data_IF_297832130700
#
_entry.id   IF_297832130700
#
_cell.length_a   1.000
_cell.length_b   1.000
_cell.length_c   1.000
_cell.angle_alpha   90.00
_cell.angle_beta   90.00
_cell.angle_gamma   90.00
#
_symmetry.space_group_name_H-M   'P 1'
#
loop_
_entity.id
_entity.type
_entity.pdbx_description
1 polymer ?
#
# COMPACT_ATOMS: atom_id res chain seq x y z
N UNK A 1 11.42 15.54 -12.23
CA UNK A 1 11.29 14.06 -12.50
C UNK A 1 12.47 14.11 -13.14
N UNK A 2 13.16 12.50 -12.69
CA UNK A 2 13.88 11.78 -13.69
C UNK A 2 13.41 11.31 -15.14
N UNK A 3 14.33 10.88 -15.84
CA UNK A 3 13.93 10.49 -17.40
C UNK A 3 12.89 9.29 -16.96
N UNK A 4 13.55 8.40 -16.14
CA UNK A 4 12.76 6.90 -16.24
C UNK A 4 10.86 7.28 -15.71
N UNK A 5 10.97 8.14 -14.77
CA UNK A 5 9.33 8.81 -14.08
C UNK A 5 9.30 9.56 -15.53
N UNK A 6 9.58 10.44 -16.06
CA UNK A 6 8.63 10.90 -17.19
C UNK A 6 8.15 9.68 -18.09
N UNK A 7 9.08 8.89 -18.94
CA UNK A 7 8.99 7.76 -19.51
C UNK A 7 7.91 6.95 -18.67
N UNK A 8 7.41 6.61 -18.12
CA UNK A 8 6.73 5.86 -17.19
C UNK A 8 5.12 6.65 -17.44
N UNK A 9 5.81 8.13 -17.02
CA UNK A 9 4.06 9.22 -17.73
C UNK A 9 3.27 9.09 -18.80
N UNK A 10 4.48 9.24 -19.82
CA UNK A 10 4.17 8.80 -21.43
C UNK A 10 3.22 7.52 -21.59
N UNK A 11 3.96 6.37 -20.79
CA UNK A 11 3.18 5.40 -20.95
C UNK A 11 1.87 5.20 -20.46
N UNK A 12 1.94 5.71 -19.34
CA UNK A 12 0.16 5.83 -18.46
C UNK A 12 -0.32 7.59 -19.51
N UNK A 13 0.15 8.40 -19.88
CA UNK A 13 -1.07 9.03 -20.68
C UNK A 13 -1.44 8.40 -21.86
N UNK A 14 -0.98 7.50 -22.73
CA UNK A 14 -1.48 6.85 -23.10
C UNK A 14 -2.28 5.40 -23.34
N UNK A 15 -1.68 5.14 -22.42
CA UNK A 15 -2.97 4.05 -21.22
C UNK A 15 -4.34 4.22 -21.21
N UNK A 16 -3.96 5.47 -20.13
CA UNK A 16 -5.49 6.18 -20.06
C UNK A 16 -6.55 6.41 -21.49
N UNK A 17 -5.47 6.90 -22.32
CA UNK A 17 -5.82 7.72 -23.81
C UNK A 17 -6.89 6.77 -24.24
N UNK A 18 -6.33 5.36 -24.56
CA UNK A 18 -6.75 4.39 -25.33
C UNK A 18 -7.76 3.32 -24.65
N UNK A 19 -7.53 3.11 -23.52
CA UNK A 19 -8.42 2.01 -22.65
C UNK A 19 -9.16 3.33 -21.48
N UNK A 20 -9.30 4.66 -21.56
CA UNK A 20 -10.12 5.00 -20.20
C UNK A 20 -11.18 5.04 -20.10
N UNK A 21 -12.18 4.75 -20.99
CA UNK A 21 -13.03 4.45 -21.36
C UNK A 21 -13.82 3.03 -21.06
N UNK A 22 -12.67 2.09 -20.43
CA UNK A 22 -13.44 0.87 -20.29
C UNK A 22 -13.48 0.99 -18.65
N UNK A 23 -15.03 0.64 -18.12
CA UNK A 23 -15.96 0.35 -17.32
C UNK A 23 -16.22 -0.73 -16.78
N UNK A 24 -16.65 -1.54 -15.41
CA UNK A 24 -17.25 -2.53 -15.04
C UNK A 24 -17.78 -1.84 -14.11
N UNK A 25 -19.17 -2.42 -13.73
CA UNK A 25 -20.02 -1.52 -12.33
C UNK A 25 -19.91 -0.25 -12.55
N UNK A 26 -19.56 1.04 -13.59
CA UNK A 26 -19.32 2.03 -13.87
C UNK A 26 -18.16 2.21 -13.24
N UNK A 27 -17.45 1.88 -12.84
CA UNK A 27 -15.74 2.06 -12.69
C UNK A 27 -14.64 1.69 -13.34
N UNK A 28 -13.72 2.45 -13.24
CA UNK A 28 -12.58 2.81 -14.53
C UNK A 28 -11.83 1.88 -13.77
N UNK A 29 -11.81 1.05 -14.88
CA UNK A 29 -11.22 -0.78 -15.03
C UNK A 29 -9.05 0.29 -15.25
N UNK A 30 -9.44 0.69 -15.84
CA UNK A 30 -7.76 1.46 -16.07
C UNK A 30 -7.02 1.79 -14.76
N UNK A 31 -7.86 2.81 -14.19
CA UNK A 31 -7.40 3.62 -12.95
C UNK A 31 -7.43 2.29 -12.04
N UNK A 32 -7.96 1.03 -11.86
CA UNK A 32 -7.31 -0.17 -11.32
C UNK A 32 -6.30 -0.59 -11.60
N UNK A 33 -6.05 -1.14 -13.20
CA UNK A 33 -4.68 -2.08 -13.84
C UNK A 33 -3.56 -0.82 -13.69
N UNK A 34 -3.50 0.11 -14.20
CA UNK A 34 -2.12 1.10 -14.36
C UNK A 34 -1.15 0.94 -14.11
N UNK A 35 -1.12 0.41 -12.36
CA UNK A 35 0.42 -0.01 -11.95
C UNK A 35 0.70 -1.25 -12.07
N UNK A 36 -0.49 -2.14 -12.44
CA UNK A 36 0.42 -3.18 -12.87
C UNK A 36 0.29 -3.44 -14.75
N UNK A 37 -0.09 -2.29 -15.14
CA UNK A 37 0.50 -2.43 -16.62
C UNK A 37 1.86 -1.87 -16.93
N UNK A 38 2.04 -0.71 -16.02
CA UNK A 38 3.57 -0.50 -15.98
C UNK A 38 4.49 -1.23 -15.74
N UNK A 39 4.35 -2.62 -14.50
CA UNK A 39 5.43 -3.13 -14.46
C UNK A 39 5.25 -4.22 -15.48
N UNK A 40 3.95 -4.78 -15.86
CA UNK A 40 4.28 -5.64 -17.13
C UNK A 40 4.55 -4.74 -18.35
N UNK A 41 4.67 -3.81 -18.67
CA UNK A 41 5.34 -3.33 -19.92
C UNK A 41 6.99 -2.47 -19.74
N UNK A 42 7.53 -2.04 -18.76
CA UNK A 42 8.44 -1.96 -18.53
C UNK A 42 9.59 -3.39 -18.18
N UNK A 43 9.01 -4.44 -18.28
CA UNK A 43 9.53 -5.75 -18.36
C UNK A 43 10.65 -5.65 -19.45
N UNK A 44 9.29 -5.37 -20.75
CA UNK A 44 9.68 -5.26 -22.06
C UNK A 44 10.21 -3.69 -22.97
N UNK A 45 10.02 -2.86 -21.77
CA UNK A 45 9.60 -1.42 -22.90
C UNK A 45 10.74 -0.68 -21.59
N UNK A 46 11.32 -0.93 -21.04
CA UNK A 46 12.19 0.39 -20.28
C UNK A 46 12.98 1.41 -20.89
N UNK A 47 13.27 2.48 -20.03
CA UNK A 47 13.82 3.52 -20.93
C UNK A 47 14.74 3.33 -21.84
N UNK A 48 15.98 2.28 -22.01
CA UNK A 48 16.61 2.13 -22.93
C UNK A 48 15.78 1.90 -24.28
N UNK A 49 14.61 1.26 -24.70
CA UNK A 49 14.16 0.90 -25.62
C UNK A 49 13.16 2.04 -26.09
N UNK A 50 13.44 2.81 -25.32
CA UNK A 50 12.12 4.48 -25.50
C UNK A 50 12.10 5.00 -27.00
N UNK A 51 13.52 5.00 -27.12
CA UNK A 51 14.17 5.51 -28.22
C UNK A 51 13.54 4.29 -30.04
N UNK A 52 13.30 3.59 -29.74
CA UNK A 52 12.77 2.65 -30.60
C UNK A 52 11.36 2.89 -31.23
N UNK A 53 10.55 3.80 -30.14
CA UNK A 53 8.83 4.04 -29.92
C UNK A 53 8.34 5.47 -30.80
N UNK A 54 8.12 5.67 -31.49
CA UNK A 54 7.95 6.81 -31.98
C UNK A 54 7.16 7.94 -31.09
N UNK A 55 6.81 7.40 -30.15
CA UNK A 55 7.18 8.96 -28.67
C UNK A 55 7.78 8.43 -27.55
N UNK A 56 8.78 8.22 -28.10
CA UNK A 56 9.83 8.24 -26.92
C UNK A 56 10.56 9.86 -27.09
N UNK A 57 10.20 10.64 -27.76
CA UNK A 57 10.77 12.05 -27.55
C UNK A 57 9.62 12.85 -26.85
N UNK A 58 8.34 12.02 -26.41
CA UNK A 58 7.70 13.10 -25.55
C UNK A 58 7.73 12.88 -24.04
N UNK A 59 9.16 12.02 -24.01
CA UNK A 59 9.69 12.07 -22.47
C UNK A 59 9.98 13.38 -22.14
N UNK A 60 10.33 14.34 -23.01
CA UNK A 60 11.20 15.95 -22.86
C UNK A 60 9.81 16.91 -22.76
N UNK A 61 8.00 16.08 -23.08
CA UNK A 61 7.13 17.26 -23.20
C UNK A 61 6.05 17.04 -21.56
N UNK A 62 6.27 16.23 -20.71
CA UNK A 62 5.90 15.85 -19.63
C UNK A 62 6.62 16.81 -18.49
N UNK A 63 5.26 17.27 -17.87
CA UNK A 63 5.60 18.73 -16.89
C UNK A 63 4.77 17.67 -15.25
N UNK A 64 5.90 17.81 -14.39
CA UNK A 64 5.53 18.07 -13.53
C UNK A 64 4.03 17.88 -13.22
N UNK A 65 3.69 18.91 -12.77
CA UNK A 65 2.33 20.32 -12.75
C UNK A 65 1.33 19.11 -13.76
N UNK A 66 0.83 18.34 -14.62
CA UNK A 66 0.48 18.28 -15.47
C UNK A 66 0.07 16.41 -14.75
N UNK A 67 1.08 16.17 -14.49
CA UNK A 67 0.43 14.64 -14.28
C UNK A 67 -0.75 14.47 -13.30
N UNK A 68 -1.07 14.42 -12.88
CA UNK A 68 -2.58 14.21 -12.04
C UNK A 68 -3.85 14.67 -13.20
N UNK A 69 -3.71 15.34 -14.02
CA UNK A 69 -5.19 16.01 -14.39
C UNK A 69 -5.10 14.55 -16.13
N UNK A 70 -4.00 14.04 -16.66
CA UNK A 70 -4.01 12.87 -17.31
C UNK A 70 -4.78 11.53 -16.66
N UNK A 71 -4.06 11.28 -15.64
CA UNK A 71 -4.66 10.28 -14.67
C UNK A 71 -5.56 9.94 -13.91
N UNK A 72 -6.27 11.14 -13.06
CA UNK A 72 -7.24 11.70 -12.01
C UNK A 72 -7.77 12.70 -12.88
N UNK A 73 -9.02 12.72 -11.87
CA UNK A 73 -9.63 13.83 -11.39
C UNK A 73 -10.79 13.93 -10.43
N UNK A 74 -11.12 15.05 -9.56
CA UNK A 74 -12.11 15.07 -8.93
C UNK A 74 -13.20 14.84 -9.10
N UNK A 75 -13.90 13.90 -8.33
CA UNK A 75 -15.56 13.49 -8.39
C UNK A 75 -16.69 13.96 -7.22
N UNK A 76 -17.91 14.70 -7.78
CA UNK A 76 -18.44 14.88 -6.66
C UNK A 76 -19.05 14.15 -5.90
N UNK A 77 -19.10 13.74 -4.42
CA UNK A 77 -19.80 13.25 -3.28
C UNK A 77 -20.82 13.22 -2.13
N UNK A 78 -21.94 12.57 -2.15
CA UNK A 78 -22.81 13.23 -1.49
C UNK A 78 -22.59 12.59 0.21
N UNK A 79 -22.46 12.86 1.61
CA UNK A 79 -22.22 13.14 2.79
C UNK A 79 -23.24 11.81 2.78
N UNK A 80 -22.83 10.73 3.41
CA UNK A 80 -24.00 9.66 4.13
C UNK A 80 -23.82 9.56 5.46
N UNK A 81 -23.98 10.25 6.25
CA UNK A 81 -23.25 10.30 7.46
C UNK A 81 -24.13 9.35 8.44
N UNK A 82 -25.12 8.81 8.53
CA UNK A 82 -25.39 7.92 9.20
C UNK A 82 -25.21 5.96 8.66
N UNK A 83 -24.34 6.32 6.97
CA UNK A 83 -24.01 5.54 6.65
C UNK A 83 -22.63 4.32 7.28
N UNK A 84 -22.79 3.16 6.95
CA UNK A 84 -20.98 2.49 7.79
C UNK A 84 -19.91 3.20 7.16
N UNK A 85 -18.75 2.77 8.06
CA UNK A 85 -17.66 3.32 6.99
C UNK A 85 -16.77 1.76 7.01
N UNK A 86 -16.31 1.58 5.52
CA UNK A 86 -16.04 0.39 4.98
C UNK A 86 -14.20 0.56 5.32
N UNK A 87 -13.83 0.23 5.94
CA UNK A 87 -12.12 0.03 6.39
C UNK A 87 -11.49 -0.92 6.05
N UNK A 88 -10.06 -0.97 5.96
CA UNK A 88 -9.11 -1.91 5.74
C UNK A 88 -8.99 -2.58 7.17
N UNK A 89 -8.80 -3.95 7.11
CA UNK A 89 -9.14 -4.15 8.21
C UNK A 89 -7.91 -4.08 9.15
N UNK A 90 -7.08 -3.55 8.80
CA UNK A 90 -5.67 -2.71 9.56
C UNK A 90 -5.76 -1.53 10.25
N UNK A 91 -7.33 -0.64 10.32
CA UNK A 91 -8.04 0.05 10.98
C UNK A 91 -8.28 -0.22 12.41
N UNK A 92 -8.31 -1.69 12.77
CA UNK A 92 -9.62 -2.19 13.95
C UNK A 92 -9.22 -0.95 14.71
N UNK A 93 -7.84 -1.29 15.54
CA UNK A 93 -7.77 -0.56 16.71
C UNK A 93 -7.70 0.60 16.64
N UNK A 94 -7.25 1.90 15.72
CA UNK A 94 -7.22 2.92 15.76
C UNK A 94 -8.91 3.68 15.79
N UNK A 95 -9.72 2.41 14.85
CA UNK A 95 -11.37 3.30 14.47
C UNK A 95 -11.92 3.29 15.94
N UNK A 96 -11.47 1.73 16.54
CA UNK A 96 -12.29 1.66 18.08
C UNK A 96 -11.99 2.26 18.55
N UNK A 97 -10.73 3.17 19.09
CA UNK A 97 -10.89 4.36 19.68
C UNK A 97 -11.81 6.24 19.10
N UNK A 98 -12.16 6.04 18.32
CA UNK A 98 -12.50 7.47 18.03
C UNK A 98 -13.97 7.12 17.71
N UNK A 99 -14.38 5.46 17.04
CA UNK A 99 -15.74 5.76 16.47
C UNK A 99 -16.50 4.10 17.51
N UNK A 100 -18.15 4.83 17.13
CA UNK A 100 -18.59 3.01 17.66
C UNK A 100 -18.54 2.46 17.00
N UNK A 101 -18.63 0.81 17.73
CA UNK A 101 -18.04 -0.87 16.47
C UNK A 101 -19.19 -0.78 15.51
N UNK A 102 -20.67 -0.07 16.17
CA UNK A 102 -21.59 -0.47 15.10
C UNK A 102 -21.32 0.59 13.72
N UNK A 103 -20.26 1.80 13.78
CA UNK A 103 -20.31 2.89 12.57
C UNK A 103 -19.30 2.67 11.75
N UNK A 104 -18.22 0.79 12.19
CA UNK A 104 -17.57 0.38 10.88
C UNK A 104 -17.85 -0.74 11.16
N UNK A 105 -17.13 -1.29 9.34
CA UNK A 105 -16.91 -2.71 8.99
C UNK A 105 -15.65 -2.86 8.37
N UNK A 106 -15.07 -3.82 9.25
CA UNK A 106 -13.36 -4.11 8.81
C UNK A 106 -13.51 -5.07 7.49
N UNK A 107 -13.04 -4.51 6.19
CA UNK A 107 -12.55 -5.75 5.37
C UNK A 107 -11.14 -5.98 4.86
N UNK A 108 -10.89 -7.44 5.25
CA UNK A 108 -9.90 -7.87 5.00
C UNK A 108 -9.48 -8.72 3.65
N UNK A 109 -8.12 -8.27 3.08
CA UNK A 109 -7.84 -9.06 1.62
C UNK A 109 -7.76 -10.42 1.35
N UNK A 110 -7.99 -11.44 2.59
CA UNK A 110 -7.68 -12.94 3.39
C UNK A 110 -8.33 -13.72 4.18
N UNK A 111 -8.10 -14.78 4.54
CA UNK A 111 -8.67 -15.03 5.67
C UNK A 111 -8.08 -14.91 7.17
N UNK A 112 -6.21 -14.72 6.72
CA UNK A 112 -5.15 -14.94 8.20
C UNK A 112 -4.91 -13.45 8.16
N UNK A 113 -5.63 -12.51 7.71
CA UNK A 113 -5.74 -10.85 8.25
C UNK A 113 -6.61 -10.78 9.43
N UNK A 114 -8.01 -11.27 9.12
CA UNK A 114 -8.92 -11.69 9.58
C UNK A 114 -8.89 -12.62 11.04
N UNK A 115 -7.72 -13.67 10.66
CA UNK A 115 -7.91 -14.38 11.82
C UNK A 115 -7.14 -13.72 13.19
N UNK A 116 -5.56 -12.88 12.40
CA UNK A 116 -4.98 -12.06 13.26
C UNK A 116 -5.66 -10.67 14.15
N UNK A 117 -6.58 -10.55 13.52
CA UNK A 117 -7.81 -9.16 13.86
C UNK A 117 -8.60 -10.15 14.77
N UNK A 118 -9.48 -11.49 14.46
CA UNK A 118 -9.99 -11.69 15.93
C UNK A 118 -9.17 -12.42 16.98
N UNK A 119 -7.92 -12.72 16.94
CA UNK A 119 -7.22 -13.06 17.88
C UNK A 119 -6.52 -11.51 18.62
N UNK A 120 -6.34 -10.48 18.23
CA UNK A 120 -5.77 -9.32 18.76
C UNK A 120 -7.27 -8.32 19.39
N UNK A 121 -8.15 -8.59 18.75
CA UNK A 121 -9.22 -7.62 19.00
C UNK A 121 -10.67 -8.75 18.22
N UNK A 122 -10.79 -10.11 19.38
CA UNK A 122 -11.88 -10.58 19.41
C UNK A 122 -13.22 -9.91 19.66
N UNK A 123 -13.22 -8.38 19.98
CA UNK A 123 -14.25 -7.94 19.80
C UNK A 123 -14.67 -7.02 18.83
N UNK A 124 -14.36 -7.05 17.42
CA UNK A 124 -14.47 -6.30 16.40
C UNK A 124 -14.75 -7.58 15.35
N UNK A 125 -15.37 -7.25 14.89
CA UNK A 125 -16.08 -8.27 13.10
C UNK A 125 -15.04 -7.59 12.11
N UNK A 126 -14.47 -8.37 11.67
CA UNK A 126 -13.73 -8.52 9.87
C UNK A 126 -14.38 -9.58 9.18
N UNK A 127 -14.65 -8.84 7.87
CA UNK A 127 -14.88 -9.53 6.81
C UNK A 127 -13.85 -10.12 6.24
N UNK A 128 -13.91 -10.86 5.23
CA UNK A 128 -12.69 -11.76 4.13
C UNK A 128 -13.37 -11.01 3.23
N UNK A 129 -12.97 -10.46 2.06
CA UNK A 129 -13.21 -10.12 0.59
C UNK A 129 -13.69 -11.70 -0.18
N UNK A 130 -13.15 -12.49 -0.16
CA UNK A 130 -12.66 -13.80 -0.72
C UNK A 130 -14.03 -14.82 -0.35
N UNK A 131 -14.36 -14.36 0.50
CA UNK A 131 -15.94 -14.78 0.97
C UNK A 131 -16.86 -14.59 -0.17
N UNK A 132 -16.55 -13.48 -0.61
CA UNK A 132 -17.93 -12.54 -1.74
C UNK A 132 -17.66 -12.84 -3.26
N UNK A 133 -16.42 -13.63 -3.23
CA UNK A 133 -15.91 -14.12 -4.81
C UNK A 133 -16.94 -15.45 -5.61
N UNK A 134 -17.25 -14.31 -6.62
CA UNK A 134 -18.21 -15.78 -7.76
C UNK A 134 -17.62 -15.15 -8.77
N UNK A 135 -17.72 -16.46 -9.60
CA UNK A 135 -17.25 -16.26 -10.90
C UNK A 135 -18.39 -16.04 -12.00
N UNK A 136 -17.78 -14.96 -12.71
CA UNK A 136 -18.69 -13.99 -14.08
C UNK A 136 -18.25 -14.58 -15.43
N UNK A 137 -18.20 -15.78 -15.67
CA UNK A 137 -17.86 -15.74 -17.38
C UNK A 137 -18.19 -15.11 -18.56
N UNK A 138 -19.75 -14.78 -18.04
CA UNK A 138 -20.15 -13.70 -19.25
C UNK A 138 -19.59 -12.25 -19.22
N UNK A 139 -19.22 -11.73 -18.09
CA UNK A 139 -18.75 -10.21 -17.54
C UNK A 139 -17.07 -10.76 -18.16
N UNK A 140 -16.63 -11.77 -17.92
CA UNK A 140 -15.08 -11.76 -18.55
C UNK A 140 -14.58 -11.47 -20.43
N UNK A 141 -15.69 -12.27 -20.62
CA UNK A 141 -15.99 -12.60 -22.02
C UNK A 141 -16.34 -10.95 -22.65
N UNK A 142 -17.47 -10.40 -22.41
CA UNK A 142 -17.95 -9.16 -22.30
C UNK A 142 -16.55 -7.87 -21.85
N UNK A 143 -15.98 -8.13 -21.58
CA UNK A 143 -14.67 -7.28 -21.43
C UNK A 143 -13.50 -7.32 -21.62
N UNK A 144 -13.07 -8.75 -22.10
CA UNK A 144 -12.29 -8.93 -22.86
C UNK A 144 -12.97 -8.29 -24.68
N UNK A 145 -13.97 -8.25 -24.95
CA UNK A 145 -14.36 -8.40 -26.52
C UNK A 145 -13.74 -6.65 -26.19
N UNK A 146 -14.77 -5.58 -25.53
CA UNK A 146 -14.16 -4.60 -25.57
C UNK A 146 -12.45 -4.08 -25.60
N UNK A 147 -11.38 -4.82 -24.64
CA UNK A 147 -10.37 -4.31 -24.92
C UNK A 147 -9.86 -5.00 -26.04
N UNK A 148 -9.94 -6.16 -26.98
CA UNK A 148 -9.37 -6.58 -28.08
C UNK A 148 -10.38 -5.56 -29.21
N UNK A 149 -11.48 -4.58 -29.50
CA UNK A 149 -11.45 -3.87 -29.92
C UNK A 149 -10.51 -2.34 -30.40
N UNK A 150 -10.68 -2.55 -28.88
CA UNK A 150 -9.30 -1.07 -28.38
C UNK A 150 -8.04 -1.27 -29.20
N UNK A 151 -7.63 -2.66 -29.22
CA UNK A 151 -6.17 -3.26 -29.36
C UNK A 151 -5.95 -3.30 -30.67
N UNK A 152 -7.36 -3.87 -31.18
CA UNK A 152 -7.11 -3.40 -32.66
C UNK A 152 -6.98 -2.60 -33.33
N UNK A 153 -7.96 -1.43 -32.73
CA UNK A 153 -8.24 -0.26 -33.40
C UNK A 153 -6.56 0.34 -32.51
N UNK A 154 -5.62 0.16 -32.62
CA UNK A 154 -4.19 0.66 -31.97
C UNK A 154 -3.65 -0.72 -32.91
N UNK A 155 -3.44 -1.34 -33.94
CA UNK A 155 -3.04 -2.36 -34.41
C UNK A 155 -1.46 -1.91 -34.90
N UNK A 156 -1.26 -0.60 -35.75
CA UNK A 156 -0.02 0.32 -35.56
C UNK A 156 0.79 0.60 -34.73
N UNK A 157 0.11 0.76 -33.77
CA UNK A 157 1.10 0.96 -32.34
C UNK A 157 1.75 -0.37 -31.79
N UNK A 158 3.32 -0.29 -32.03
CA UNK A 158 4.05 -1.58 -31.13
C UNK A 158 3.67 -1.98 -30.08
N UNK A 159 3.21 -1.20 -28.92
CA UNK A 159 2.74 -1.35 -27.49
C UNK A 159 1.05 -1.96 -27.64
N UNK A 160 0.66 -1.36 -27.81
CA UNK A 160 -1.04 -1.09 -27.71
C UNK A 160 -1.91 -1.33 -28.53
N UNK A 161 -1.16 -1.64 -29.85
CA UNK A 161 -1.76 -2.61 -31.06
C UNK A 161 -1.09 -4.35 -30.83
N UNK A 162 -0.16 -4.75 -29.50
CA UNK A 162 0.01 -5.99 -29.71
C UNK A 162 -0.89 -6.58 -28.94
N UNK A 163 -0.26 -7.97 -29.29
CA UNK A 163 -0.89 -9.51 -29.01
C UNK A 163 -0.68 -9.90 -27.72
N UNK A 164 0.34 -9.29 -27.60
CA UNK A 164 1.15 -9.53 -25.80
C UNK A 164 -0.01 -9.10 -24.68
N UNK A 165 -0.16 -7.52 -25.68
CA UNK A 165 -0.75 -7.26 -24.48
C UNK A 165 -2.37 -7.16 -24.18
N UNK A 166 -3.06 -8.15 -24.92
CA UNK A 166 -4.53 -8.68 -25.25
C UNK A 166 -4.00 -9.41 -24.22
N UNK A 167 -3.77 -10.47 -24.68
CA UNK A 167 -2.99 -11.98 -23.65
C UNK A 167 -3.29 -11.57 -22.45
N UNK A 168 -1.96 -10.39 -21.79
CA UNK A 168 -2.18 -9.89 -20.52
C UNK A 168 -3.07 -9.55 -20.12
N UNK A 169 -3.82 -8.91 -20.65
CA UNK A 169 -5.66 -8.09 -20.37
C UNK A 169 -6.54 -9.71 -20.00
N UNK A 170 -6.29 -10.40 -21.01
CA UNK A 170 -7.44 -11.55 -21.16
C UNK A 170 -7.07 -12.32 -19.66
N UNK A 171 -5.37 -12.60 -18.97
CA UNK A 171 -5.31 -13.06 -18.10
C UNK A 171 -5.06 -12.51 -16.87
N UNK A 172 -5.43 -11.09 -17.04
CA UNK A 172 -5.93 -10.51 -15.67
C UNK A 172 -7.54 -10.16 -15.65
N UNK A 173 -8.40 -10.55 -16.36
CA UNK A 173 -9.74 -9.89 -16.21
C UNK A 173 -10.81 -10.84 -15.48
N UNK A 174 -10.48 -12.17 -15.11
CA UNK A 174 -11.42 -12.79 -14.43
C UNK A 174 -10.95 -12.19 -13.06
N UNK A 175 -9.62 -11.88 -12.67
CA UNK A 175 -9.27 -11.57 -11.32
C UNK A 175 -9.75 -9.84 -10.92
N UNK A 176 -9.95 -9.29 -12.00
CA UNK A 176 -11.14 -7.81 -11.94
C UNK A 176 -12.31 -7.72 -11.72
N UNK A 177 -12.84 -8.95 -12.71
CA UNK A 177 -14.64 -9.11 -12.38
C UNK A 177 -15.18 -9.74 -10.87
N UNK A 178 -14.11 -10.05 -10.85
CA UNK A 178 -14.19 -11.20 -9.38
C UNK A 178 -14.31 -10.16 -8.27
N UNK A 179 -13.34 -9.40 -8.11
CA UNK A 179 -12.83 -8.65 -7.15
C UNK A 179 -14.13 -7.27 -7.48
N UNK A 180 -14.57 -6.68 -8.53
CA UNK A 180 -15.33 -5.77 -8.73
C UNK A 180 -16.71 -6.63 -8.44
N UNK A 181 -17.12 -7.51 -8.52
CA UNK A 181 -18.46 -8.16 -8.50
C UNK A 181 -18.66 -8.43 -6.79
N UNK A 182 -17.21 -8.51 -5.55
CA UNK A 182 -17.16 -8.79 -4.51
C UNK A 182 -17.45 -7.49 -4.31
N UNK A 183 -17.09 -6.19 -4.42
CA UNK A 183 -17.36 -4.90 -3.52
C UNK A 183 -18.29 -4.65 -4.19
N UNK A 184 -18.86 -4.60 -4.66
CA UNK A 184 -20.10 -4.41 -5.75
C UNK A 184 -21.23 -4.81 -4.72
N UNK A 185 -21.15 -6.23 -4.45
CA UNK A 185 -21.98 -7.14 -3.66
C UNK A 185 -22.07 -6.27 -2.28
N UNK A 186 -20.87 -5.69 -1.40
CA UNK A 186 -20.99 -5.43 -0.55
C UNK A 186 -21.23 -3.97 -0.40
N UNK A 187 -21.43 -3.04 -1.44
CA UNK A 187 -21.83 -1.77 -1.56
C UNK A 187 -23.27 -1.83 -1.48
N UNK A 188 -23.80 -3.34 -2.57
CA UNK A 188 -25.30 -3.24 -2.09
C UNK A 188 -25.96 -3.43 -0.84
N UNK A 189 -25.32 -4.47 -0.27
CA UNK A 189 -25.63 -5.20 0.83
C UNK A 189 -25.73 -4.08 1.71
N UNK A 190 -24.68 -3.46 2.31
CA UNK A 190 -24.24 -2.74 3.34
C UNK A 190 -24.23 -1.35 2.87
N UNK A 191 -25.01 -0.45 4.17
CA UNK A 191 -25.26 0.91 3.72
C UNK A 191 -23.85 1.82 4.22
N UNK A 192 -22.93 1.03 2.99
CA UNK A 192 -21.75 2.51 3.15
C UNK A 192 -22.27 3.89 2.94
N UNK A 193 -21.64 4.67 4.00
CA UNK A 193 -21.57 5.91 3.82
C UNK A 193 -20.39 6.39 3.87
N UNK A 194 -18.91 5.85 3.85
CA UNK A 194 -17.52 6.59 3.86
C UNK A 194 -16.81 5.35 3.41
N UNK A 195 -15.95 5.39 2.83
CA UNK A 195 -14.95 4.64 2.90
C UNK A 195 -13.22 4.78 2.99
N UNK A 196 -12.41 4.00 3.78
CA UNK A 196 -11.32 4.26 4.01
C UNK A 196 -10.10 3.42 4.18
N UNK A 197 -9.11 3.76 3.10
CA UNK A 197 -7.98 2.61 2.63
C UNK A 197 -6.50 3.20 2.75
N UNK A 198 -6.00 2.37 2.93
CA UNK A 198 -4.19 2.64 2.81
C UNK A 198 -3.71 2.52 1.40
N UNK A 199 -4.01 2.34 0.28
CA UNK A 199 -3.41 2.58 -0.90
C UNK A 199 -4.54 2.89 -1.77
N UNK A 200 -3.62 3.35 -2.97
CA UNK A 200 -4.53 3.47 -4.27
C UNK A 200 -3.95 2.37 -5.26
N UNK A 201 -3.03 1.87 -5.38
CA UNK A 201 -2.77 0.74 -6.07
C UNK A 201 -2.65 -0.73 -5.33
N UNK A 202 -3.08 -1.02 -4.45
CA UNK A 202 -3.82 -2.32 -3.43
C UNK A 202 -4.64 -2.98 -4.12
N UNK A 203 -5.04 -3.70 -4.88
CA UNK A 203 -5.91 -4.01 -5.35
C UNK A 203 -7.12 -4.28 -4.71
N UNK A 204 -7.40 -4.50 -3.66
CA UNK A 204 -8.75 -4.39 -3.09
C UNK A 204 -9.15 -2.70 -2.30
N UNK A 205 -7.71 -2.08 -2.26
CA UNK A 205 -7.97 -0.92 -1.74
C UNK A 205 -8.34 0.07 -2.74
N UNK A 206 -8.02 -0.09 -4.23
CA UNK A 206 -8.45 0.57 -5.24
C UNK A 206 -9.60 0.51 -5.42
N UNK A 207 -10.50 -0.84 -6.12
CA UNK A 207 -11.42 -1.26 -6.28
C UNK A 207 -12.77 -0.82 -5.14
N UNK A 208 -11.94 -0.66 -3.70
CA UNK A 208 -13.21 0.49 -2.76
C UNK A 208 -12.95 1.28 -3.09
N UNK A 209 -12.14 2.46 -3.44
CA UNK A 209 -12.10 3.89 -3.62
C UNK A 209 -12.86 4.19 -4.83
N UNK A 210 -12.83 3.28 -6.30
CA UNK A 210 -13.44 3.15 -7.16
C UNK A 210 -15.15 3.33 -7.42
N UNK A 211 -15.27 1.90 -6.43
CA UNK A 211 -16.27 1.62 -6.14
C UNK A 211 -17.08 2.67 -5.25
N UNK A 212 -16.49 3.70 -4.33
CA UNK A 212 -17.30 4.70 -3.26
C UNK A 212 -17.19 5.81 -4.06
N UNK A 213 -16.46 6.21 -5.34
CA UNK A 213 -16.37 6.78 -6.87
C UNK A 213 -17.51 6.89 -7.61
N UNK A 214 -17.59 5.79 -7.98
CA UNK A 214 -19.21 5.21 -8.57
C UNK A 214 -20.42 5.79 -8.03
N UNK A 215 -20.36 5.23 -6.78
CA UNK A 215 -21.26 5.64 -5.91
C UNK A 215 -21.33 7.08 -5.22
N UNK A 216 -21.10 7.96 -5.15
CA UNK A 216 -20.89 9.37 -5.18
C UNK A 216 -20.58 9.32 -3.63
N UNK A 217 -20.06 8.63 -2.93
CA UNK A 217 -19.79 8.39 -1.52
C UNK A 217 -17.99 8.44 -1.35
N UNK A 218 -18.12 9.28 -0.14
CA UNK A 218 -16.68 9.29 0.52
C UNK A 218 -15.96 8.42 0.23
N UNK A 219 -14.54 9.15 0.03
CA UNK A 219 -13.58 8.17 0.39
C UNK A 219 -12.21 8.21 0.72
N UNK A 220 -11.64 8.19 1.37
CA UNK A 220 -10.28 8.21 1.58
C UNK A 220 -8.99 7.28 2.10
N UNK A 221 -7.63 7.63 1.70
CA UNK A 221 -6.61 7.32 1.27
C UNK A 221 -5.68 7.62 1.88
N UNK A 222 -5.12 7.20 3.51
CA UNK A 222 -4.01 7.26 4.37
C UNK A 222 -2.47 7.18 3.58
N UNK A 223 -2.16 8.13 3.81
CA UNK A 223 -0.57 7.51 3.34
C UNK A 223 0.16 6.44 4.15
N UNK A 224 0.47 5.66 3.78
CA UNK A 224 0.55 3.95 4.25
C UNK A 224 2.68 4.31 3.78
N UNK A 225 3.73 4.36 4.20
CA UNK A 225 4.70 4.57 3.77
C UNK A 225 5.69 5.99 3.73
N UNK A 226 6.53 6.38 3.43
CA UNK A 226 7.19 6.88 2.81
C UNK A 226 7.02 7.50 1.48
N UNK A 227 6.87 8.88 0.89
CA UNK A 227 6.75 9.23 -0.18
C UNK A 227 7.91 9.53 -0.98
N UNK A 228 8.29 8.70 -2.07
CA UNK A 228 9.32 8.83 -2.90
C UNK A 228 9.00 8.71 -4.28
N UNK A 229 10.06 9.65 -4.77
CA UNK A 229 9.77 10.47 -6.06
C UNK A 229 10.18 9.16 -7.17
N UNK A 230 10.86 8.31 -7.24
CA UNK A 230 10.52 7.40 -7.95
C UNK A 230 9.49 6.40 -8.25
N UNK A 231 8.75 6.27 -7.01
CA UNK A 231 7.19 5.13 -6.42
C UNK A 231 6.32 6.48 -6.96
N UNK A 232 6.62 7.68 -7.88
CA UNK A 232 5.53 8.89 -8.18
C UNK A 232 4.05 7.79 -8.27
N UNK A 233 3.69 6.76 -9.22
CA UNK A 233 2.63 6.03 -9.82
C UNK A 233 2.00 5.52 -8.84
N UNK A 234 2.90 4.81 -7.41
CA UNK A 234 2.36 4.20 -6.57
C UNK A 234 1.41 5.26 -5.55
N UNK A 235 1.57 6.55 -5.87
CA UNK A 235 0.87 7.07 -4.86
C UNK A 235 -0.09 8.42 -6.02
N UNK A 236 0.04 8.73 -7.23
CA UNK A 236 -0.90 8.94 -8.09
C UNK A 236 -1.24 8.30 -9.22
N UNK A 237 -2.43 8.07 -9.41
CA UNK A 237 -4.19 8.85 -9.06
C UNK A 237 -3.71 8.55 -7.35
N UNK A 238 -4.84 9.20 -6.90
CA UNK A 238 -5.28 9.22 -5.21
C UNK A 238 -6.87 8.18 -5.61
N UNK A 239 -7.61 7.98 -6.74
CA UNK A 239 -8.67 7.69 -6.60
C UNK A 239 -9.48 7.57 -5.79
N UNK A 240 -9.56 7.88 -4.30
CA UNK A 240 -10.48 8.10 -3.58
C UNK A 240 -10.56 9.67 -3.60
N UNK A 241 -11.77 10.32 -2.39
CA UNK A 241 -11.86 11.93 -3.17
C UNK A 241 -10.72 12.43 -2.39
N UNK A 242 -9.87 12.07 -0.82
CA UNK A 242 -8.81 12.72 -0.38
C UNK A 242 -7.70 11.80 -0.22
N UNK A 243 -6.74 12.27 -0.56
CA UNK A 243 -5.67 12.02 0.33
C UNK A 243 -4.87 12.29 1.57
N UNK A 244 -4.95 11.33 2.78
CA UNK A 244 -4.72 12.09 3.91
C UNK A 244 -3.07 11.57 3.90
N UNK A 245 -2.44 12.83 4.10
CA UNK A 245 -0.99 12.65 4.47
C UNK A 245 -0.15 13.25 6.27
N UNK A 246 1.19 12.81 6.07
CA UNK A 246 1.67 12.81 7.22
C UNK A 246 1.91 14.04 7.94
N UNK A 247 2.21 14.97 7.01
CA UNK A 247 2.65 16.44 6.78
C UNK A 247 2.85 17.01 5.65
N UNK A 248 3.07 18.46 6.02
CA UNK A 248 3.29 19.95 4.74
C UNK A 248 4.26 19.20 3.99
N UNK A 249 5.56 19.04 4.17
CA UNK A 249 6.16 18.54 2.95
C UNK A 249 5.37 17.36 2.12
N UNK A 250 4.69 16.66 2.82
CA UNK A 250 3.72 15.73 1.61
C UNK A 250 3.00 15.98 0.74
N UNK A 251 2.00 17.34 1.39
CA UNK A 251 1.28 17.76 0.38
C UNK A 251 1.88 18.88 -0.40
N UNK A 252 2.83 19.27 -0.55
CA UNK A 252 3.95 20.43 -1.22
C UNK A 252 4.40 19.14 -2.60
N UNK A 253 4.89 17.68 -2.52
CA UNK A 253 4.98 16.92 -2.64
C UNK A 253 3.74 16.56 -3.61
N UNK A 254 2.48 16.65 -3.62
CA UNK A 254 1.23 16.20 -4.22
C UNK A 254 1.01 17.60 -5.31
N UNK A 255 1.00 18.72 -4.93
CA UNK A 255 0.89 19.86 -5.15
C UNK A 255 1.55 19.75 -6.34
N UNK A 256 3.10 19.47 -6.17
CA UNK A 256 4.21 19.62 -7.52
C UNK A 256 3.83 18.58 -8.72
N UNK A 257 3.22 18.26 -8.17
CA UNK A 257 2.35 16.71 -9.65
C UNK A 257 0.89 17.21 -9.62
N UNK A 258 0.53 18.46 -9.74
CA UNK A 258 -0.81 18.99 -10.22
C UNK A 258 -2.32 18.49 -9.31
N UNK A 259 -1.76 17.80 -8.32
CA UNK A 259 -3.16 17.27 -7.51
C UNK A 259 -3.22 19.00 -6.83
N UNK A 260 -4.98 19.23 -6.62
CA UNK A 260 -5.19 20.53 -6.00
C UNK A 260 -5.21 20.21 -4.32
N UNK A 261 -5.01 21.05 -3.94
CA UNK A 261 -5.16 21.16 -2.42
C UNK A 261 -5.93 20.55 -1.86
N UNK A 262 -7.16 20.73 -2.42
CA UNK A 262 -9.01 20.58 -1.48
C UNK A 262 -8.96 18.61 -1.38
N UNK A 263 -7.75 17.88 -2.51
CA UNK A 263 -7.61 16.56 -2.02
C UNK A 263 -6.61 16.08 -1.44
N UNK A 264 -5.85 17.35 -0.67
CA UNK A 264 -5.02 16.23 0.12
C UNK A 264 -5.22 17.36 1.26
N UNK A 265 -5.15 16.33 2.89
CA UNK A 265 -5.45 16.37 3.67
C UNK A 265 -4.26 16.44 4.75
N UNK A 266 -3.44 17.30 5.26
CA UNK A 266 -2.61 16.81 6.27
C UNK A 266 -2.94 16.76 7.49
N UNK A 267 -3.06 15.45 8.03
CA UNK A 267 -3.41 14.58 9.41
C UNK A 267 -2.31 14.28 10.86
N UNK A 268 -0.81 14.48 10.03
CA UNK A 268 0.01 13.72 10.58
C UNK A 268 -0.43 12.11 10.79
N UNK A 269 0.72 11.18 11.56
CA UNK A 269 0.40 9.94 11.50
C UNK A 269 -1.04 9.40 12.81
N UNK A 270 -1.92 8.74 12.92
CA UNK A 270 -2.71 8.49 13.33
C UNK A 270 -2.06 7.69 14.43
N UNK A 271 -0.83 6.90 14.11
CA UNK A 271 0.06 5.72 14.62
C UNK A 271 0.46 6.85 16.29
N UNK A 272 0.76 8.25 15.99
CA UNK A 272 1.27 8.97 16.95
C UNK A 272 -0.21 9.10 17.62
N UNK A 273 -0.76 9.11 17.71
CA UNK A 273 -1.80 8.98 18.78
C UNK A 273 -1.89 8.40 19.58
N UNK A 274 -1.82 6.61 19.04
CA UNK A 274 -1.69 6.09 19.98
C UNK A 274 -0.05 5.70 20.66
N UNK A 275 1.37 6.15 20.17
CA UNK A 275 2.04 5.81 20.69
C UNK A 275 2.24 7.09 21.68
N UNK A 276 2.04 8.24 21.60
CA UNK A 276 2.19 9.60 23.12
C UNK A 276 0.82 9.15 24.06
N UNK A 277 -0.33 8.37 23.60
CA UNK A 277 -1.22 8.32 24.68
C UNK A 277 -0.73 7.13 25.67
N UNK A 278 0.23 6.20 25.38
CA UNK A 278 -0.05 4.85 25.78
C UNK A 278 1.70 4.83 26.63
N UNK A 279 1.47 4.46 27.89
CA UNK A 279 2.70 4.36 28.54
C UNK A 279 3.46 3.00 28.12
N UNK A 280 4.56 3.08 27.49
CA UNK A 280 5.69 1.95 27.15
C UNK A 280 6.20 1.52 28.82
N UNK A 281 6.89 0.48 28.30
CA UNK A 281 8.15 -0.84 29.78
C UNK A 281 9.00 0.47 30.03
N UNK A 282 9.55 0.90 29.15
CA UNK A 282 11.26 1.95 29.48
C UNK A 282 12.08 0.53 29.52
N UNK A 283 12.98 1.92 30.08
CA UNK A 283 14.09 0.69 30.05
C UNK A 283 13.94 -0.76 30.82
N UNK A 284 14.34 -0.37 32.43
CA UNK A 284 14.40 -1.11 33.12
C UNK A 284 13.48 -2.53 33.35
N UNK A 285 12.47 -2.59 33.13
CA UNK A 285 11.70 -3.39 32.61
C UNK A 285 12.01 -4.07 30.89
N UNK A 286 12.40 -3.30 30.23
CA UNK A 286 12.74 -4.10 29.02
C UNK A 286 14.01 -4.91 29.57
N UNK A 287 14.98 -4.83 29.90
CA UNK A 287 16.32 -5.28 30.85
C UNK A 287 15.34 -6.31 31.28
N UNK A 288 14.65 -6.44 32.08
CA UNK A 288 14.11 -7.19 33.37
C UNK A 288 13.21 -8.23 32.12
N UNK A 289 12.09 -7.74 31.23
CA UNK A 289 11.88 -8.83 30.17
C UNK A 289 12.80 -9.96 29.27
N UNK A 290 13.40 -9.16 29.22
CA UNK A 290 14.81 -9.70 28.13
C UNK A 290 15.96 -11.04 28.82
N UNK A 291 16.22 -10.22 30.21
CA UNK A 291 17.13 -11.00 30.59
C UNK A 291 18.51 -10.25 30.82
N UNK A 292 18.13 -9.03 29.84
CA UNK A 292 19.55 -8.18 29.63
C UNK A 292 20.33 -7.45 30.91
N UNK A 293 21.39 -7.57 31.04
CA UNK A 293 22.46 -6.85 32.29
C UNK A 293 22.16 -5.64 32.14
N UNK A 294 21.31 -5.16 33.65
CA UNK A 294 21.25 -3.76 33.58
C UNK A 294 22.42 -2.62 33.10
N UNK A 295 23.47 -3.27 33.02
CA UNK A 295 25.20 -2.41 32.82
C UNK A 295 25.25 -2.08 31.20
N UNK A 296 24.29 -3.70 30.59
CA UNK A 296 24.55 -2.91 29.39
C UNK A 296 23.64 -1.88 28.47
N UNK A 297 24.20 -1.28 27.05
CA UNK A 297 23.42 -0.19 26.50
C UNK A 297 22.87 -1.70 25.38
N UNK A 298 21.18 -1.08 25.27
CA UNK A 298 20.35 -1.83 24.04
C UNK A 298 20.36 -0.96 23.34
N UNK A 299 20.76 -2.34 21.78
CA UNK A 299 20.40 -1.61 21.12
C UNK A 299 19.41 -2.12 20.09
N UNK A 300 18.38 -1.33 19.48
CA UNK A 300 17.48 -2.14 18.75
C UNK A 300 17.12 -2.32 16.97
N UNK A 301 17.23 -3.26 16.33
CA UNK A 301 17.38 -3.06 15.26
C UNK A 301 16.31 -3.95 14.59
N UNK A 302 15.13 -3.43 14.36
CA UNK A 302 13.90 -3.24 13.41
C UNK A 302 14.42 -4.14 12.10
N UNK A 303 14.18 -5.14 12.01
CA UNK A 303 14.36 -6.36 10.94
C UNK A 303 13.51 -5.70 9.37
N UNK A 304 14.04 -5.99 8.27
CA UNK A 304 13.15 -6.02 7.30
C UNK A 304 13.66 -6.67 5.93
N UNK A 305 13.99 -6.10 4.70
CA UNK A 305 14.31 -6.83 4.01
C UNK A 305 15.64 -7.19 4.25
N UNK A 306 16.46 -7.90 3.15
CA UNK A 306 18.47 -7.99 3.37
C UNK A 306 18.67 -8.73 4.70
N UNK A 307 18.45 -9.70 5.15
CA UNK A 307 18.73 -10.34 6.15
C UNK A 307 20.15 -10.79 6.17
N UNK A 308 20.42 -11.30 4.84
CA UNK A 308 21.68 -12.18 4.84
C UNK A 308 23.17 -11.28 4.39
N UNK A 309 22.71 -9.43 4.48
CA UNK A 309 23.67 -8.68 4.03
C UNK A 309 23.21 -7.70 5.40
N UNK A 310 22.15 -7.15 5.73
CA UNK A 310 22.35 -5.93 7.07
C UNK A 310 22.90 -6.77 8.30
N UNK A 311 21.85 -8.00 8.75
CA UNK A 311 22.51 -8.59 9.98
C UNK A 311 23.74 -9.10 10.59
N UNK A 312 24.39 -9.38 8.92
CA UNK A 312 25.87 -9.44 9.55
C UNK A 312 26.67 -8.02 9.67
N UNK A 313 26.47 -7.35 8.90
CA UNK A 313 27.17 -5.98 8.94
C UNK A 313 26.43 -5.46 10.21
N UNK A 314 25.43 -5.66 10.93
CA UNK A 314 25.38 -5.29 11.88
C UNK A 314 26.16 -5.73 13.21
N UNK A 315 26.16 -7.20 12.90
CA UNK A 315 26.93 -7.86 14.39
C UNK A 315 28.55 -7.55 13.94
N UNK A 316 28.67 -7.83 13.02
CA UNK A 316 30.39 -7.79 12.62
C UNK A 316 30.97 -5.99 13.18
N UNK A 317 29.77 -5.30 13.25
CA UNK A 317 30.06 -3.77 14.17
C UNK A 317 30.16 -3.95 15.68
N UNK A 318 29.30 -4.82 16.40
CA UNK A 318 28.39 -4.89 17.03
C UNK A 318 30.14 -5.82 18.81
N UNK A 319 30.66 -6.70 17.30
CA UNK A 319 31.79 -7.40 17.80
C UNK A 319 32.65 -6.19 18.78
N UNK A 320 32.50 -5.10 18.12
CA UNK A 320 34.11 -4.51 18.83
C UNK A 320 33.52 -3.12 19.99
N UNK A 321 31.80 -4.05 20.58
CA UNK A 321 31.20 -2.72 21.19
C UNK A 321 30.92 -4.03 22.17
N UNK A 322 31.66 -4.77 23.51
CA UNK A 322 31.33 -5.43 24.56
C UNK A 322 30.14 -5.25 25.28
N UNK A 323 29.96 -3.78 25.24
CA UNK A 323 28.52 -3.31 26.55
C UNK A 323 27.60 -3.08 25.97
N UNK A 324 27.35 -3.69 24.47
CA UNK A 324 26.07 -2.99 23.66
C UNK A 324 25.07 -4.68 23.61
N UNK A 325 23.59 -4.57 23.89
CA UNK A 325 23.17 -5.53 23.76
C UNK A 325 22.17 -5.63 22.27
N UNK A 326 22.40 -6.30 21.17
CA UNK A 326 21.71 -6.06 20.35
C UNK A 326 19.69 -7.05 20.69
N UNK A 327 19.07 -6.32 20.12
CA UNK A 327 17.71 -6.69 20.40
C UNK A 327 17.13 -6.91 18.40
N UNK A 328 16.99 -8.20 17.81
CA UNK A 328 17.06 -8.08 16.51
C UNK A 328 15.33 -8.36 16.50
N UNK A 329 14.33 -7.13 16.30
CA UNK A 329 12.89 -7.11 16.28
C UNK A 329 12.62 -7.93 15.01
N UNK A 330 11.60 -8.87 15.11
CA UNK A 330 11.59 -9.29 13.57
C UNK A 330 10.60 -8.31 12.84
N UNK A 331 9.96 -8.45 11.46
CA UNK A 331 9.02 -7.93 10.90
C UNK A 331 7.95 -9.44 11.08
N UNK A 332 6.94 -8.74 11.02
CA UNK A 332 5.61 -9.82 11.25
C UNK A 332 6.11 -10.92 9.87
N UNK A 333 6.52 -10.39 8.51
CA UNK A 333 6.53 -11.76 7.45
C UNK A 333 7.76 -12.71 7.64
N UNK A 334 8.34 -12.15 8.29
CA UNK A 334 9.99 -12.75 8.83
C UNK A 334 9.99 -13.52 10.18
N UNK A 335 8.84 -14.08 10.46
CA UNK A 335 8.22 -14.73 11.77
C UNK A 335 8.38 -15.91 11.41
N UNK A 336 8.05 -16.38 10.11
CA UNK A 336 8.34 -18.01 9.94
C UNK A 336 9.62 -18.57 9.58
N UNK A 337 10.74 -17.50 9.39
CA UNK A 337 12.59 -17.53 9.85
C UNK A 337 12.72 -17.19 10.48
N UNK A 338 12.79 -17.48 11.62
CA UNK A 338 12.94 -16.80 12.99
C UNK A 338 14.24 -17.96 13.13
N UNK A 339 14.31 -19.30 12.65
CA UNK A 339 15.78 -20.14 12.36
C UNK A 339 16.56 -19.48 12.34
N UNK A 340 16.64 -19.39 11.07
CA UNK A 340 17.17 -18.27 10.26
C UNK A 340 18.83 -17.28 11.13
N UNK A 341 17.60 -16.54 11.44
CA UNK A 341 17.90 -15.79 12.25
C UNK A 341 18.98 -15.91 13.52
N UNK A 342 18.18 -16.64 14.41
CA UNK A 342 18.77 -17.62 15.21
C UNK A 342 20.21 -18.23 15.00
N UNK A 343 20.18 -18.81 14.02
CA UNK A 343 21.65 -19.19 12.96
C UNK A 343 22.23 -18.45 12.75
N UNK A 344 22.07 -17.05 12.43
CA UNK A 344 23.27 -15.81 11.82
C UNK A 344 23.38 -15.55 13.42
N UNK A 345 22.68 -15.59 14.68
CA UNK A 345 22.98 -14.85 15.56
C UNK A 345 24.39 -15.99 16.62
N UNK A 346 24.03 -17.11 16.36
CA UNK A 346 24.83 -17.94 17.31
C UNK A 346 25.85 -17.38 17.79
N UNK A 347 26.95 -17.32 17.06
CA UNK A 347 28.43 -16.64 17.29
C UNK A 347 28.49 -15.89 18.36
N UNK A 348 26.97 -14.94 18.68
CA UNK A 348 27.32 -13.73 19.41
C UNK A 348 26.30 -13.25 20.90
N UNK A 349 27.51 -13.46 21.68
CA UNK A 349 26.12 -13.62 22.85
C UNK A 349 25.42 -12.66 23.43
N UNK A 350 25.62 -11.10 22.94
CA UNK A 350 24.86 -10.09 23.62
C UNK A 350 23.88 -9.68 22.40
N UNK A 351 23.24 -10.82 22.21
CA UNK A 351 22.34 -10.87 20.79
C UNK A 351 20.74 -11.55 21.21
N UNK A 352 19.61 -11.01 20.98
CA UNK A 352 18.68 -11.59 20.61
C UNK A 352 18.08 -11.60 19.93
N UNK A 353 17.13 -12.54 19.38
CA UNK A 353 15.97 -12.15 18.25
C UNK A 353 14.75 -12.80 19.12
N UNK A 354 13.54 -11.61 18.71
CA UNK A 354 12.88 -11.62 19.28
C UNK A 354 11.58 -11.26 18.01
N UNK A 355 10.42 -12.25 18.28
CA UNK A 355 9.25 -12.62 17.33
C UNK A 355 8.43 -11.48 17.31
N UNK A 356 7.84 -11.09 15.92
CA UNK A 356 6.73 -9.94 16.00
C UNK A 356 5.30 -10.67 16.81
N UNK A 357 4.91 -9.29 17.87
CA UNK A 357 4.49 -9.76 18.70
C UNK A 357 4.43 -9.79 20.25
N UNK A 358 5.68 -10.05 20.45
CA UNK A 358 6.66 -11.27 21.56
C UNK A 358 6.75 -10.11 22.32
N UNK A 359 7.16 -8.28 21.94
CA UNK A 359 7.48 -7.72 22.58
C UNK A 359 6.79 -6.81 22.02
N UNK A 360 6.45 -5.58 21.68
CA UNK A 360 5.78 -4.48 20.60
C UNK A 360 7.27 -4.13 20.80
N UNK A 361 7.09 -3.47 19.67
CA UNK A 361 8.22 -2.62 18.57
C UNK A 361 8.61 -1.26 19.95
N UNK A 362 7.93 -0.82 19.82
CA UNK A 362 7.17 0.28 20.60
C UNK A 362 7.91 0.49 22.48
N UNK A 363 7.70 -0.58 23.07
CA UNK A 363 8.17 -1.38 24.13
C UNK A 363 9.76 -1.55 23.91
N UNK A 364 10.35 -2.09 23.04
CA UNK A 364 11.83 -2.49 22.69
C UNK A 364 12.17 -0.80 22.55
N UNK A 365 12.01 0.39 21.59
CA UNK A 365 12.62 1.68 21.39
C UNK A 365 11.88 2.26 22.54
N UNK A 366 11.03 2.06 23.76
CA UNK A 366 11.31 2.72 24.86
C UNK A 366 12.11 3.32 25.94
N UNK A 367 12.59 1.42 25.76
CA UNK A 367 13.98 0.77 26.50
C UNK A 367 15.13 1.14 26.08
N UNK A 368 15.17 1.50 24.82
CA UNK A 368 16.44 1.59 23.62
C UNK A 368 17.35 2.38 24.06
N UNK A 369 18.65 2.43 24.55
CA UNK A 369 19.52 3.53 23.33
C UNK A 369 20.16 3.87 22.82
N UNK A 370 19.56 2.76 21.74
CA UNK A 370 20.33 3.02 20.01
C UNK A 370 19.29 2.40 19.33
N UNK A 371 18.52 2.91 18.10
CA UNK A 371 17.54 2.73 16.97
C UNK A 371 18.53 2.23 15.39
N UNK A 372 18.26 1.40 15.33
CA UNK A 372 19.10 1.07 13.98
C UNK A 372 17.82 0.53 13.08
N UNK A 373 17.45 1.23 11.74
CA UNK A 373 16.54 0.04 10.94
C UNK A 373 17.12 0.20 9.51
N UNK A 374 16.89 -0.72 8.79
CA UNK A 374 17.21 -0.54 6.91
C UNK A 374 16.00 0.12 6.49
N UNK A 375 15.91 1.13 5.86
CA UNK A 375 14.14 1.15 4.82
C UNK A 375 12.88 1.23 5.70
N UNK A 376 13.14 1.43 7.03
CA UNK A 376 11.77 1.05 7.71
C UNK A 376 11.26 1.80 8.34
N UNK A 377 9.42 2.62 8.24
CA UNK A 377 9.11 3.42 8.76
C UNK A 377 8.84 3.41 10.73
N UNK A 378 9.62 2.48 11.01
CA UNK A 378 9.63 2.27 12.35
C UNK A 378 10.77 3.84 12.91
N UNK A 379 11.66 4.20 12.28
CA UNK A 379 12.61 5.62 11.99
C UNK A 379 11.93 7.09 11.70
#
# INVERSE_FOLDING_TARGET
>A
MDEQTAWKGVLLRKFFSCFGNINYHGASICKYYYNQFLYYILSRWNLARAKDLPYGHEINEIKDSEIYYWIDEPYPYDPHPEGLILMRGGFGDIASLYLPKERFVLLSPNQAEVDLIKTNRPDLIAHNIENYYRENLPAVESLNQQIAAIIDAQKDDPLFGSVDLLEWFKKQTPGIIRVFDAVHELFRNLNIGGVLTISSIVWMDSSLNLMARVNRIPSLTMQHGLILERDLFCHIPINATKKMVWGKANLEWYQKYGVPESRVSVIGSPRFDVISNRKWCGKEKLHQMLGIDPAKKIMVYATGTEMNTIVPMILSGLAAIPDLFLILSLHPSESPIISQYQQLTAGYPNCKVVRFGQISLYDSLSGADFFITHCSTAA
#
